data_IF_223938070999
#
_entry.id   IF_223938070999
#
_cell.length_a   1.000
_cell.length_b   1.000
_cell.length_c   1.000
_cell.angle_alpha   90.00
_cell.angle_beta   90.00
_cell.angle_gamma   90.00
#
_symmetry.space_group_name_H-M   'P 1'
#
loop_
_entity.id
_entity.type
_entity.pdbx_description
1 polymer ?
#
# COMPACT_ATOMS: atom_id res chain seq x y z
N UNK A 1 -0.53 15.89 -27.16
CA UNK A 1 -0.67 14.97 -26.23
C UNK A 1 0.02 15.72 -24.88
N UNK A 2 1.41 16.85 -24.78
CA UNK A 2 1.53 17.06 -23.56
C UNK A 2 0.81 17.86 -22.82
N UNK A 3 -0.26 18.64 -23.56
CA UNK A 3 -1.00 19.98 -23.04
C UNK A 3 -2.19 19.20 -22.36
N UNK A 4 -2.40 18.14 -22.83
CA UNK A 4 -3.71 17.04 -22.20
C UNK A 4 -3.04 16.17 -21.28
N UNK A 5 -2.17 15.52 -21.27
CA UNK A 5 -1.08 15.38 -20.00
C UNK A 5 -1.01 15.92 -19.12
N UNK A 6 -0.59 16.96 -19.21
CA UNK A 6 -0.77 18.11 -17.52
C UNK A 6 -1.88 18.77 -17.08
N UNK A 7 -3.02 19.09 -18.06
CA UNK A 7 -4.43 18.99 -17.81
C UNK A 7 -4.63 17.76 -16.92
N UNK A 8 -4.60 16.75 -16.66
CA UNK A 8 -5.09 15.49 -16.60
C UNK A 8 -4.59 15.32 -14.92
N UNK A 9 -3.13 15.27 -14.88
CA UNK A 9 -2.51 15.71 -13.81
C UNK A 9 -3.02 16.62 -12.78
N UNK A 10 -3.21 18.05 -13.41
CA UNK A 10 -3.94 18.56 -12.31
C UNK A 10 -5.43 18.86 -12.03
N UNK A 11 -6.15 17.82 -12.55
CA UNK A 11 -7.54 17.40 -12.43
C UNK A 11 -7.86 16.45 -11.49
N UNK A 12 -6.52 15.41 -11.16
CA UNK A 12 -6.13 14.61 -9.90
C UNK A 12 -6.08 15.21 -9.06
N UNK A 13 -4.96 16.15 -8.97
CA UNK A 13 -4.48 17.21 -7.98
C UNK A 13 -6.09 17.69 -7.25
N UNK A 14 -6.43 18.30 -8.02
CA UNK A 14 -7.66 19.07 -7.94
C UNK A 14 -8.51 17.74 -6.79
N UNK A 15 -8.59 16.72 -7.14
CA UNK A 15 -9.41 15.75 -6.18
C UNK A 15 -8.78 15.54 -5.27
N UNK A 16 -7.55 15.41 -5.25
CA UNK A 16 -6.02 14.86 -4.26
C UNK A 16 -6.80 15.70 -3.07
N UNK A 17 -6.44 17.28 -3.45
CA UNK A 17 -6.97 18.57 -2.49
C UNK A 17 -7.81 19.38 -2.39
N UNK A 18 -9.12 18.46 -2.78
CA UNK A 18 -10.65 18.69 -2.26
C UNK A 18 -10.81 19.39 -1.09
N UNK A 19 -11.26 20.62 -1.43
CA UNK A 19 -12.26 21.45 -0.56
C UNK A 19 -13.57 21.42 0.03
N UNK A 20 -14.55 21.20 -1.34
CA UNK A 20 -15.70 21.01 -1.22
C UNK A 20 -16.32 19.81 -1.15
N UNK A 21 -17.25 19.09 -0.58
CA UNK A 21 -17.81 17.51 -1.07
C UNK A 21 -19.30 17.68 -0.88
N UNK A 22 -20.24 17.59 -2.44
CA UNK A 22 -21.56 16.56 -2.61
C UNK A 22 -21.70 15.50 -2.08
N UNK A 23 -22.80 15.17 -1.04
CA UNK A 23 -22.93 13.67 -1.40
C UNK A 23 -24.04 13.40 -1.61
N UNK A 24 -24.59 13.17 -3.15
CA UNK A 24 -26.05 12.52 -3.89
C UNK A 24 -26.10 11.79 -3.21
N UNK A 25 -27.65 11.55 -2.96
CA UNK A 25 -28.34 10.16 -2.59
C UNK A 25 -27.92 10.57 -1.54
N UNK A 26 -27.79 10.90 -0.24
CA UNK A 26 -27.42 10.77 1.10
C UNK A 26 -28.79 10.46 1.44
N UNK A 27 -28.74 9.07 2.53
CA UNK A 27 -30.01 8.32 3.02
C UNK A 27 -30.25 8.83 4.44
N UNK A 28 -31.47 9.39 5.15
CA UNK A 28 -31.90 10.05 6.19
C UNK A 28 -30.97 9.14 7.54
N UNK A 29 -31.20 8.08 7.25
CA UNK A 29 -30.94 6.66 8.42
C UNK A 29 -29.59 5.71 8.00
N UNK A 30 -29.52 4.72 8.53
CA UNK A 30 -28.03 3.66 8.77
C UNK A 30 -28.11 3.19 7.47
N UNK A 31 -27.98 4.06 5.98
CA UNK A 31 -27.39 2.74 5.36
C UNK A 31 -26.18 2.87 4.44
N UNK A 32 -25.83 2.27 3.47
CA UNK A 32 -24.33 2.40 3.14
C UNK A 32 -23.88 3.38 2.19
N UNK A 33 -24.74 4.62 2.04
CA UNK A 33 -24.59 5.68 1.42
C UNK A 33 -24.35 6.91 3.02
N UNK A 34 -24.67 6.16 4.33
CA UNK A 34 -24.33 7.40 5.41
C UNK A 34 -22.90 7.06 5.92
N UNK A 35 -22.34 6.04 5.21
CA UNK A 35 -20.89 5.36 5.84
C UNK A 35 -20.08 6.15 5.71
N UNK A 36 -20.20 7.12 4.16
CA UNK A 36 -19.22 8.18 3.21
C UNK A 36 -19.59 9.11 4.29
N UNK A 37 -20.28 9.77 4.90
CA UNK A 37 -21.00 10.73 5.75
C UNK A 37 -20.10 11.08 6.67
N UNK A 38 -20.00 9.76 7.52
CA UNK A 38 -19.49 9.25 8.72
C UNK A 38 -17.83 9.63 8.62
N UNK A 39 -17.70 8.76 7.55
CA UNK A 39 -16.12 8.47 7.00
C UNK A 39 -15.58 9.79 6.93
N UNK A 40 -16.22 10.84 5.77
CA UNK A 40 -15.26 12.35 5.83
C UNK A 40 -15.40 13.10 6.93
N UNK A 41 -16.72 12.85 7.82
CA UNK A 41 -16.34 13.68 9.42
C UNK A 41 -15.90 13.37 10.01
N UNK A 42 -15.14 11.76 10.26
CA UNK A 42 -14.28 11.13 11.27
C UNK A 42 -12.88 11.19 11.00
N UNK A 43 -13.08 11.46 9.32
CA UNK A 43 -11.61 11.96 8.96
C UNK A 43 -10.76 13.08 9.06
N UNK A 44 -12.11 13.99 9.60
CA UNK A 44 -12.08 15.41 9.64
C UNK A 44 -12.09 16.17 8.76
N UNK A 45 -12.93 15.88 7.53
CA UNK A 45 -12.45 17.23 6.52
C UNK A 45 -12.60 18.56 7.07
N UNK A 46 -12.83 19.54 6.23
CA UNK A 46 -12.16 21.11 6.76
C UNK A 46 -13.13 21.72 6.05
N UNK A 47 -13.81 20.95 4.97
CA UNK A 47 -14.45 21.81 3.89
C UNK A 47 -15.99 21.48 3.91
N UNK A 48 -16.92 22.43 3.55
CA UNK A 48 -18.45 22.55 3.82
C UNK A 48 -18.39 20.93 2.85
N UNK A 49 -19.39 20.09 3.32
CA UNK A 49 -20.15 18.72 3.05
C UNK A 49 -21.78 19.67 2.82
N UNK A 50 -22.07 19.20 1.75
CA UNK A 50 -23.16 19.28 1.26
C UNK A 50 -24.06 18.14 1.12
N UNK A 51 -24.76 17.58 1.86
CA UNK A 51 -25.90 16.41 1.35
C UNK A 51 -26.92 17.06 0.06
N UNK A 52 -27.16 15.78 -0.66
CA UNK A 52 -27.95 16.17 -1.77
C UNK A 52 -29.02 14.93 -1.55
N UNK A 53 -30.43 15.35 -0.93
CA UNK A 53 -31.42 14.44 -1.16
C UNK A 53 -32.93 15.28 -1.01
N UNK A 54 -33.92 15.11 -2.26
CA UNK A 54 -34.83 15.55 -2.51
C UNK A 54 -36.11 15.75 -1.23
N UNK A 55 -35.75 14.30 -0.80
CA UNK A 55 -37.41 14.25 0.22
C UNK A 55 -36.74 14.79 1.52
N UNK A 56 -35.66 15.41 2.08
CA UNK A 56 -35.71 16.06 3.51
C UNK A 56 -34.38 17.66 3.27
N UNK A 57 -34.69 18.54 4.19
CA UNK A 57 -34.30 19.57 4.39
C UNK A 57 -32.87 19.76 5.06
N UNK A 58 -32.43 18.23 6.08
CA UNK A 58 -31.68 18.21 6.96
C UNK A 58 -31.57 17.26 6.82
N UNK A 59 -30.14 16.86 7.25
CA UNK A 59 -29.57 15.32 7.62
C UNK A 59 -28.34 15.62 8.70
N UNK A 60 -28.62 14.47 9.75
CA UNK A 60 -27.82 14.70 10.80
C UNK A 60 -26.75 16.68 11.18
N UNK A 61 -27.99 16.98 11.42
CA UNK A 61 -27.46 18.72 11.65
C UNK A 61 -26.78 19.35 10.53
N UNK A 62 -26.63 18.84 9.12
CA UNK A 62 -26.15 19.68 7.93
C UNK A 62 -27.98 20.08 7.22
N UNK A 63 -27.54 20.72 6.57
CA UNK A 63 -28.48 21.34 5.19
C UNK A 63 -28.20 20.54 4.53
N UNK A 64 -29.68 19.86 4.24
CA UNK A 64 -29.86 19.19 2.61
C UNK A 64 -30.04 19.84 1.84
N UNK A 65 -29.84 19.66 0.43
CA UNK A 65 -30.16 20.54 -0.91
C UNK A 65 -30.89 18.94 -1.65
N UNK A 66 -31.97 19.38 -2.54
CA UNK A 66 -33.04 18.47 -3.68
C UNK A 66 -32.04 17.96 -4.70
N UNK A 67 -31.55 18.64 -4.86
CA UNK A 67 -30.52 18.45 -6.22
C UNK A 67 -28.77 19.57 -6.45
N UNK A 68 -28.07 19.12 -7.35
CA UNK A 68 -26.95 19.56 -7.08
C UNK A 68 -26.76 20.91 -7.73
N UNK A 69 -28.00 21.26 -8.52
CA UNK A 69 -28.27 22.67 -9.17
C UNK A 69 -28.30 23.45 -7.81
N UNK A 70 -28.99 22.89 -7.01
CA UNK A 70 -29.68 23.55 -5.38
C UNK A 70 -28.53 24.15 -4.92
N UNK A 71 -27.42 23.51 -5.08
CA UNK A 71 -26.34 23.83 -3.91
C UNK A 71 -25.73 25.61 -4.17
N UNK A 72 -25.16 26.00 -3.43
CA UNK A 72 -25.23 27.63 -3.57
C UNK A 72 -23.96 28.01 -3.88
N UNK A 73 -22.68 27.07 -4.50
CA UNK A 73 -21.84 27.34 -5.21
C UNK A 73 -21.29 25.75 -5.97
N UNK A 74 -20.45 25.51 -6.84
CA UNK A 74 -20.46 24.30 -7.51
C UNK A 74 -19.03 23.71 -6.21
N UNK A 75 -19.20 22.87 -6.06
CA UNK A 75 -17.97 21.49 -5.27
C UNK A 75 -17.08 21.20 -6.06
N UNK A 76 -15.75 21.16 -5.60
CA UNK A 76 -14.59 19.83 -6.02
C UNK A 76 -15.05 18.82 -5.94
N UNK A 77 -15.69 18.20 -5.58
CA UNK A 77 -16.16 16.66 -5.58
C UNK A 77 -17.53 16.20 -5.31
N UNK A 78 -18.21 15.42 -5.97
CA UNK A 78 -19.68 15.04 -6.03
C UNK A 78 -19.05 13.39 -5.74
N UNK A 79 -19.79 12.95 -4.32
CA UNK A 79 -19.74 11.60 -4.31
C UNK A 79 -21.31 11.09 -4.72
N UNK A 80 -21.61 10.15 -5.68
CA UNK A 80 -22.71 9.80 -5.88
C UNK A 80 -23.31 8.43 -5.60
N UNK A 81 -24.15 8.41 -4.88
CA UNK A 81 -24.71 7.39 -3.99
C UNK A 81 -26.09 6.71 -4.80
N UNK A 82 -26.62 7.32 -5.60
CA UNK A 82 -27.48 7.05 -6.35
C UNK A 82 -27.94 5.60 -6.89
N UNK A 83 -29.03 5.05 -7.47
CA UNK A 83 -29.86 4.07 -7.59
C UNK A 83 -29.19 3.72 -9.40
N UNK A 84 -28.63 3.08 -9.91
CA UNK A 84 -28.43 3.08 -11.48
C UNK A 84 -28.50 3.93 -12.16
N UNK A 85 -29.50 3.52 -12.23
CA UNK A 85 -31.05 4.43 -13.33
C UNK A 85 -30.69 6.14 -13.27
N UNK A 86 -30.59 6.52 -12.33
CA UNK A 86 -30.53 8.00 -11.49
C UNK A 86 -29.04 8.35 -11.92
N UNK A 87 -27.62 7.37 -12.06
CA UNK A 87 -26.51 8.02 -12.22
C UNK A 87 -26.41 9.13 -12.89
N UNK A 88 -26.87 8.75 -14.33
CA UNK A 88 -26.68 9.32 -15.31
C UNK A 88 -27.42 11.22 -15.41
N UNK A 89 -28.38 11.16 -14.73
CA UNK A 89 -28.98 12.49 -14.55
C UNK A 89 -28.17 13.23 -13.19
N UNK A 90 -27.60 12.35 -12.25
CA UNK A 90 -26.72 13.15 -11.52
C UNK A 90 -25.77 13.61 -11.99
N UNK A 91 -24.61 12.67 -12.70
CA UNK A 91 -23.96 13.39 -13.71
C UNK A 91 -23.61 14.49 -14.74
N UNK A 92 -25.21 14.30 -15.03
CA UNK A 92 -25.62 15.65 -15.76
C UNK A 92 -25.87 16.86 -14.98
N UNK A 93 -26.17 16.59 -13.82
CA UNK A 93 -26.41 17.72 -12.89
C UNK A 93 -25.14 18.89 -12.26
N UNK A 94 -24.05 17.50 -11.81
CA UNK A 94 -22.92 17.65 -11.65
C UNK A 94 -21.71 18.68 -12.61
N UNK A 95 -21.78 18.19 -13.65
CA UNK A 95 -21.69 18.72 -14.67
C UNK A 95 -21.82 20.06 -15.08
N UNK A 96 -23.07 20.57 -15.35
CA UNK A 96 -23.78 21.49 -15.06
C UNK A 96 -23.49 22.59 -14.20
N UNK A 97 -23.50 22.19 -13.27
CA UNK A 97 -23.11 23.09 -12.09
C UNK A 97 -21.78 23.46 -12.09
N UNK A 98 -20.68 22.23 -13.10
CA UNK A 98 -19.25 23.16 -12.88
C UNK A 98 -18.36 22.17 -11.73
N UNK A 99 -19.03 21.09 -11.41
CA UNK A 99 -18.28 20.31 -10.28
C UNK A 99 -16.69 19.81 -11.22
N UNK A 100 -15.58 19.71 -10.14
CA UNK A 100 -14.53 19.53 -10.77
C UNK A 100 -14.37 17.62 -11.09
N UNK A 101 -14.70 16.74 -10.02
CA UNK A 101 -14.70 15.74 -10.33
C UNK A 101 -16.05 14.84 -9.43
N UNK A 102 -15.93 13.74 -9.80
CA UNK A 102 -17.29 12.97 -9.44
C UNK A 102 -16.76 11.46 -9.21
N UNK A 103 -17.03 10.70 -7.54
CA UNK A 103 -17.18 9.50 -7.41
C UNK A 103 -18.31 9.06 -7.84
N UNK A 104 -17.84 7.93 -8.26
CA UNK A 104 -19.46 6.82 -8.77
C UNK A 104 -19.38 5.38 -8.22
N UNK A 105 -20.32 5.42 -6.98
CA UNK A 105 -20.06 4.25 -6.22
C UNK A 105 -21.06 2.88 -6.86
N UNK A 106 -22.18 3.45 -7.23
CA UNK A 106 -23.05 2.38 -7.64
C UNK A 106 -22.69 1.40 -8.76
N UNK A 107 -22.83 0.32 -8.57
CA UNK A 107 -22.65 -0.70 -10.06
C UNK A 107 -23.98 -1.11 -10.81
N UNK A 108 -24.11 -1.77 -11.59
CA UNK A 108 -25.24 -2.58 -12.74
C UNK A 108 -24.58 -1.72 -13.80
N UNK A 109 -23.05 -1.63 -14.18
CA UNK A 109 -22.51 -1.23 -15.36
C UNK A 109 -21.54 -2.39 -16.30
N UNK A 110 -20.51 -1.66 -16.26
CA UNK A 110 -19.69 -2.67 -17.51
C UNK A 110 -19.39 -4.20 -17.42
N UNK A 111 -19.37 -3.95 -15.67
CA UNK A 111 -19.08 -5.66 -14.92
C UNK A 111 -19.96 -6.30 -15.00
N UNK A 112 -21.34 -6.24 -15.38
CA UNK A 112 -22.56 -7.15 -15.44
C UNK A 112 -22.51 -8.14 -17.08
N UNK A 113 -21.49 -7.28 -17.67
CA UNK A 113 -21.25 -7.93 -18.96
C UNK A 113 -22.44 -7.37 -20.01
N UNK A 114 -23.11 -6.53 -19.83
CA UNK A 114 -24.42 -6.19 -20.44
C UNK A 114 -23.93 -4.98 -21.43
N UNK A 115 -24.33 -4.90 -22.53
CA UNK A 115 -24.16 -3.85 -23.64
C UNK A 115 -25.05 -2.29 -23.20
N UNK A 116 -26.07 -2.55 -22.40
CA UNK A 116 -26.59 -1.13 -22.01
C UNK A 116 -25.53 -0.55 -21.02
N UNK A 117 -25.21 -1.56 -20.17
CA UNK A 117 -24.26 -0.99 -18.97
C UNK A 117 -22.93 -0.39 -19.07
N UNK A 118 -22.53 -1.08 -20.49
CA UNK A 118 -21.27 -0.55 -20.85
C UNK A 118 -21.35 1.09 -21.59
N UNK A 119 -22.66 0.93 -22.54
CA UNK A 119 -22.92 2.46 -22.99
C UNK A 119 -23.23 3.43 -22.04
N UNK A 120 -24.05 3.24 -21.20
CA UNK A 120 -24.26 3.97 -20.07
C UNK A 120 -22.87 4.33 -19.04
N UNK A 121 -21.80 3.66 -19.05
CA UNK A 121 -20.81 3.79 -18.53
C UNK A 121 -20.04 4.86 -19.32
N UNK A 122 -20.04 4.46 -20.73
CA UNK A 122 -19.03 5.34 -21.86
C UNK A 122 -19.88 6.93 -22.12
N UNK A 123 -21.02 6.88 -21.75
CA UNK A 123 -21.93 8.06 -21.92
C UNK A 123 -21.77 9.02 -20.74
N UNK A 124 -21.92 8.39 -19.83
CA UNK A 124 -21.74 9.57 -18.08
C UNK A 124 -20.19 9.88 -18.69
N UNK A 125 -18.63 9.41 -18.89
CA UNK A 125 -18.09 8.99 -18.92
C UNK A 125 -17.45 10.64 -20.00
N UNK A 126 -18.15 10.49 -21.43
CA UNK A 126 -18.39 11.61 -22.47
C UNK A 126 -18.88 13.03 -22.08
N UNK A 127 -20.11 12.98 -21.21
CA UNK A 127 -20.68 13.88 -20.53
C UNK A 127 -19.57 14.65 -19.47
N UNK A 128 -19.29 14.02 -18.73
CA UNK A 128 -18.02 14.68 -17.98
C UNK A 128 -17.23 15.21 -18.13
N UNK A 129 -16.44 14.50 -19.38
CA UNK A 129 -15.35 14.91 -20.35
C UNK A 129 -15.19 16.26 -20.37
N UNK A 130 -16.80 16.50 -21.63
CA UNK A 130 -16.93 17.50 -22.29
C UNK A 130 -17.05 18.77 -21.52
N UNK A 131 -17.82 18.74 -19.91
CA UNK A 131 -17.67 19.97 -19.36
C UNK A 131 -16.31 20.17 -18.43
N UNK A 132 -15.44 19.04 -18.78
CA UNK A 132 -14.02 19.37 -17.92
C UNK A 132 -13.82 18.56 -16.90
N UNK A 133 -14.95 17.80 -16.01
CA UNK A 133 -15.43 17.35 -15.06
C UNK A 133 -14.45 15.71 -14.63
N UNK A 134 -13.79 14.90 -14.33
CA UNK A 134 -13.35 13.58 -14.35
C UNK A 134 -13.63 12.92 -13.24
N UNK A 135 -14.55 11.64 -13.61
CA UNK A 135 -15.14 10.22 -12.74
C UNK A 135 -14.14 10.03 -12.19
N UNK A 136 -14.51 9.04 -11.53
CA UNK A 136 -13.89 7.69 -10.59
C UNK A 136 -14.82 7.09 -10.57
N UNK A 137 -14.10 5.39 -10.61
CA UNK A 137 -15.46 4.38 -11.08
C UNK A 137 -16.08 4.02 -12.19
N UNK A 138 -17.22 3.81 -12.52
CA UNK A 138 -18.09 3.36 -11.41
C UNK A 138 -18.33 2.11 -10.44
N UNK A 139 -18.73 1.87 -9.53
CA UNK A 139 -18.55 0.76 -8.91
C UNK A 139 -17.62 0.08 -8.03
N UNK A 140 -17.05 1.46 -7.43
CA UNK A 140 -16.13 1.66 -6.69
C UNK A 140 -15.79 2.69 -5.41
N UNK A 141 -14.90 2.74 -4.48
CA UNK A 141 -15.59 3.38 -3.49
C UNK A 141 -14.78 5.08 -3.50
N UNK A 142 -13.92 5.20 -4.52
CA UNK A 142 -13.51 6.56 -5.22
C UNK A 142 -12.69 6.75 -4.07
N UNK A 143 -12.09 8.02 -3.61
CA UNK A 143 -10.67 8.22 -2.73
C UNK A 143 -10.81 7.66 -1.28
N UNK A 144 -9.94 7.80 -1.10
CA UNK A 144 -9.42 8.07 0.43
C UNK A 144 -8.08 9.17 -0.04
N UNK A 145 -7.89 9.62 0.98
CA UNK A 145 -6.94 11.04 1.19
C UNK A 145 -6.88 11.83 2.82
N UNK A 146 -5.82 11.08 3.37
CA UNK A 146 -6.12 11.65 4.75
C UNK A 146 -5.35 13.55 4.95
N UNK A 147 -4.81 13.42 3.66
CA UNK A 147 -4.61 14.66 3.95
C UNK A 147 -5.76 16.07 3.30
N UNK A 148 -6.65 15.50 2.91
CA UNK A 148 -8.04 16.13 2.15
C UNK A 148 -9.29 16.02 3.27
N UNK A 149 -9.08 14.58 4.28
CA UNK A 149 -9.78 14.39 4.94
C UNK A 149 -10.81 13.88 4.52
N UNK A 150 -10.49 13.17 3.21
CA UNK A 150 -11.73 11.61 2.23
C UNK A 150 -11.47 10.07 2.77
N UNK A 151 -12.45 10.03 3.46
CA UNK A 151 -12.41 8.43 3.39
C UNK A 151 -13.07 7.08 2.48
N UNK A 152 -12.89 6.47 2.56
CA UNK A 152 -13.88 5.05 2.11
C UNK A 152 -14.99 4.95 2.87
N UNK A 153 -14.80 4.62 3.97
CA UNK A 153 -15.78 4.27 5.23
C UNK A 153 -14.64 4.68 6.40
N UNK A 154 -15.55 4.87 8.18
CA UNK A 154 -14.98 5.36 9.18
C UNK A 154 -14.04 4.24 9.59
N UNK A 155 -13.20 4.43 10.48
CA UNK A 155 -11.99 4.45 11.04
C UNK A 155 -11.07 4.05 10.07
N UNK A 156 -10.85 4.73 9.04
CA UNK A 156 -9.60 4.27 8.49
C UNK A 156 -8.33 5.94 8.92
N UNK A 157 -6.80 5.60 8.76
CA UNK A 157 -6.31 6.20 9.68
C UNK A 157 -5.91 8.05 9.19
N UNK A 158 -6.45 8.90 10.02
CA UNK A 158 -6.02 10.07 9.18
C UNK A 158 -4.13 10.09 9.26
N UNK A 159 -3.16 9.60 9.24
CA UNK A 159 -1.35 9.75 9.42
C UNK A 159 -1.82 9.57 7.79
N UNK A 160 -0.54 10.34 7.61
CA UNK A 160 0.00 10.68 6.12
C UNK A 160 0.88 9.73 6.02
N UNK A 161 1.14 9.27 5.04
CA UNK A 161 2.27 8.04 4.86
C UNK A 161 2.72 8.48 3.28
N UNK A 162 3.60 7.67 2.32
CA UNK A 162 4.36 7.73 1.46
C UNK A 162 3.78 7.19 0.05
N UNK A 163 2.46 5.61 -0.04
CA UNK A 163 2.20 4.94 -0.64
C UNK A 163 0.94 5.58 -0.83
N UNK A 164 0.93 5.61 -2.03
CA UNK A 164 0.15 5.70 -3.20
C UNK A 164 -0.54 4.31 -3.63
N UNK A 165 -1.87 3.95 -3.38
CA UNK A 165 -2.35 2.56 -3.35
C UNK A 165 -3.53 3.42 -4.49
N UNK A 166 -3.36 1.93 -5.84
CA UNK A 166 -4.06 1.84 -6.96
C UNK A 166 -4.80 0.55 -6.65
N UNK A 167 -6.45 0.87 -7.00
CA UNK A 167 -7.02 -0.67 -7.02
C UNK A 167 -8.01 -0.78 -7.00
N UNK A 168 -8.10 -1.75 -8.40
CA UNK A 168 -9.99 -1.69 -9.21
C UNK A 168 -10.64 -2.31 -8.23
N UNK A 169 -10.28 -3.00 -6.76
CA UNK A 169 -11.21 -3.77 -6.06
C UNK A 169 -11.05 -2.91 -4.83
N UNK A 170 -12.37 -2.25 -4.66
CA UNK A 170 -12.29 -0.94 -3.24
C UNK A 170 -12.59 -2.41 -2.21
N UNK A 171 -12.42 -3.40 -2.45
CA UNK A 171 -12.36 -4.25 -1.05
C UNK A 171 -11.30 -4.39 -0.37
N UNK A 172 -10.43 -4.47 -1.19
CA UNK A 172 -8.91 -5.00 -1.43
C UNK A 172 -8.10 -3.64 -0.88
N UNK A 173 -8.24 -2.40 -1.22
CA UNK A 173 -8.19 -0.83 -0.96
C UNK A 173 -8.92 -0.41 0.31
N UNK A 174 -9.67 -1.17 0.89
CA UNK A 174 -10.39 -0.75 2.51
C UNK A 174 -9.23 -1.84 3.24
N UNK A 175 -9.32 -3.20 3.30
CA UNK A 175 -8.60 -4.07 3.82
C UNK A 175 -7.03 -3.67 3.98
N UNK A 176 -6.57 -3.26 2.69
CA UNK A 176 -4.99 -2.38 3.39
C UNK A 176 -5.26 -1.25 3.62
N UNK A 177 -5.65 -0.39 3.56
CA UNK A 177 -5.87 0.63 4.22
C UNK A 177 -6.19 0.57 6.00
N UNK A 178 -6.55 -0.12 6.20
CA UNK A 178 -7.26 -1.16 7.18
C UNK A 178 -6.22 -1.80 8.22
N UNK A 179 -5.58 -2.65 7.69
CA UNK A 179 -4.61 -3.36 8.46
C UNK A 179 -3.16 -2.55 8.28
N UNK A 180 -3.13 -1.66 7.51
CA UNK A 180 -1.79 -0.82 7.12
C UNK A 180 -0.72 -0.61 8.62
N UNK A 181 -1.52 0.14 9.32
CA UNK A 181 -1.22 0.71 10.60
C UNK A 181 0.01 -0.13 11.01
N UNK A 182 -0.73 -1.49 11.28
CA UNK A 182 -0.04 -2.73 12.04
C UNK A 182 0.80 -2.95 11.37
N UNK A 183 1.42 -2.87 10.39
CA UNK A 183 2.62 -2.92 9.27
C UNK A 183 3.35 -2.00 9.22
N UNK A 184 3.37 -0.75 9.35
CA UNK A 184 4.32 0.69 9.54
C UNK A 184 3.04 1.05 8.53
N UNK A 185 2.60 1.03 7.94
CA UNK A 185 1.96 1.48 6.56
C UNK A 185 1.12 2.49 6.74
N UNK A 186 1.38 3.95 5.82
CA UNK A 186 0.60 4.53 5.69
C UNK A 186 0.35 5.23 4.43
N UNK A 187 -0.54 5.71 4.27
CA UNK A 187 -0.94 5.96 2.74
C UNK A 187 -1.01 7.77 2.49
N UNK A 188 -0.29 7.98 1.35
CA UNK A 188 -0.28 9.35 0.51
C UNK A 188 -2.08 10.05 0.80
N UNK A 189 -2.74 8.59 -0.36
CA UNK A 189 -4.00 8.28 -1.27
C UNK A 189 -3.79 6.97 -1.22
N UNK A 190 -5.23 6.66 -1.41
CA UNK A 190 -6.07 5.19 -1.82
C UNK A 190 -6.90 5.65 -2.69
N UNK A 191 -7.47 5.21 -4.54
CA UNK A 191 -7.87 5.29 -5.31
C UNK A 191 -8.97 3.49 -5.26
N UNK A 192 -9.93 3.44 -5.23
CA UNK A 192 -10.88 2.50 -5.49
C UNK A 192 -11.11 2.68 -6.97
N UNK A 193 -10.82 2.08 -7.73
CA UNK A 193 -10.65 2.35 -9.40
C UNK A 193 -12.09 2.09 -9.68
N UNK A 194 -12.76 0.83 -9.52
CA UNK A 194 -13.59 0.37 -10.06
C UNK A 194 -13.71 -0.02 -11.06
N UNK A 195 -14.87 0.11 -12.15
CA UNK A 195 -14.21 0.13 -13.53
C UNK A 195 -13.53 0.80 -14.71
N UNK A 196 -13.14 1.73 -14.13
CA UNK A 196 -11.97 2.61 -15.02
C UNK A 196 -12.78 3.37 -15.81
N UNK A 197 -14.27 4.20 -16.26
CA UNK A 197 -14.93 4.48 -17.18
C UNK A 197 -14.06 5.71 -17.68
N UNK A 198 -13.68 6.64 -16.35
CA UNK A 198 -12.82 7.85 -17.38
C UNK A 198 -10.76 7.74 -16.65
N UNK A 199 -10.82 7.91 -15.43
CA UNK A 199 -9.67 8.12 -14.82
C UNK A 199 -8.90 6.53 -14.60
N UNK A 200 -8.01 6.02 -15.06
CA UNK A 200 -7.86 5.10 -14.95
C UNK A 200 -5.99 5.02 -14.29
N UNK A 201 -6.36 3.18 -14.01
CA UNK A 201 -4.36 3.47 -13.31
C UNK A 201 -3.19 4.43 -14.10
N UNK A 202 -3.35 3.92 -14.92
CA UNK A 202 -2.46 4.84 -15.75
C UNK A 202 -2.11 6.43 -15.47
N UNK A 203 -3.28 7.30 -15.88
CA UNK A 203 -3.46 8.56 -15.51
C UNK A 203 -2.75 8.83 -13.75
N UNK A 204 -3.10 7.69 -12.77
CA UNK A 204 -2.82 7.78 -11.52
C UNK A 204 -1.44 7.58 -11.40
N UNK A 205 -0.70 6.65 -12.12
CA UNK A 205 0.64 6.98 -11.83
C UNK A 205 1.64 7.54 -12.81
N UNK A 206 0.76 8.36 -13.98
CA UNK A 206 1.45 9.83 -14.37
C UNK A 206 1.63 10.96 -13.31
N UNK A 207 0.17 11.26 -12.20
CA UNK A 207 0.36 11.80 -11.56
C UNK A 207 0.96 11.46 -10.28
N UNK A 208 1.61 10.17 -9.97
CA UNK A 208 2.31 9.64 -8.83
C UNK A 208 4.01 10.10 -9.43
N UNK A 209 3.98 9.83 -10.49
CA UNK A 209 5.61 10.57 -10.90
C UNK A 209 5.99 11.78 -11.08
N UNK A 210 5.31 13.09 -10.48
CA UNK A 210 5.30 13.87 -10.60
C UNK A 210 4.92 14.49 -8.63
N UNK A 211 3.91 13.64 -8.28
CA UNK A 211 3.88 13.94 -7.03
C UNK A 211 5.00 13.83 -6.01
N UNK A 212 5.71 14.66 -5.58
CA UNK A 212 6.93 14.78 -4.44
C UNK A 212 6.42 14.37 -3.09
N UNK A 213 4.97 13.74 -2.90
CA UNK A 213 5.00 13.56 -1.31
C UNK A 213 4.51 11.99 -1.63
N UNK A 214 4.50 11.46 -2.91
CA UNK A 214 4.46 9.91 -3.23
C UNK A 214 5.97 9.61 -3.34
N UNK A 215 6.13 8.72 -2.54
CA UNK A 215 7.34 7.85 -1.94
C UNK A 215 7.13 6.17 -3.01
N UNK A 216 6.10 5.52 -3.09
CA UNK A 216 5.99 4.38 -3.44
C UNK A 216 4.62 4.32 -3.89
N UNK A 217 4.70 3.30 -4.94
CA UNK A 217 3.28 3.02 -5.69
C UNK A 217 2.57 1.78 -5.43
N UNK A 218 1.22 1.59 -4.87
CA UNK A 218 1.27 0.01 -4.90
C UNK A 218 -0.15 0.15 -5.77
N UNK A 219 -0.14 -1.12 -6.71
CA UNK A 219 -1.45 -1.41 -7.35
C UNK A 219 -1.82 -2.59 -7.00
N UNK A 220 -3.20 -2.65 -7.55
CA UNK A 220 -4.00 -4.00 -7.71
C UNK A 220 -4.68 -3.97 -8.83
N UNK A 221 -4.46 -5.37 -9.56
CA UNK A 221 -4.82 -4.67 -11.10
C UNK A 221 -5.91 -6.03 -11.85
N UNK A 222 -6.71 -5.59 -11.84
CA UNK A 222 -7.56 -6.48 -12.98
C UNK A 222 -7.62 -6.59 -14.25
N UNK A 223 -7.76 -5.63 -14.87
CA UNK A 223 -7.56 -5.10 -16.25
C UNK A 223 -6.97 -3.82 -16.45
N UNK A 224 -5.98 -3.80 -18.20
CA UNK A 224 -5.71 -2.30 -18.38
C UNK A 224 -6.47 -2.14 -19.88
N UNK A 225 -7.20 -0.91 -19.56
CA UNK A 225 -7.74 -0.81 -20.82
C UNK A 225 -6.62 0.23 -22.16
N UNK A 226 -5.72 1.15 -21.74
CA UNK A 226 -5.01 1.73 -22.51
C UNK A 226 -3.26 1.25 -21.88
N UNK A 227 -3.17 0.15 -22.78
CA UNK A 227 -1.87 -0.70 -22.56
C UNK A 227 -0.48 0.45 -22.82
N UNK A 228 -0.78 1.17 -23.79
CA UNK A 228 0.36 1.75 -24.80
C UNK A 228 0.70 3.16 -23.42
N UNK A 229 -0.34 3.33 -23.31
CA UNK A 229 -0.38 4.81 -22.09
C UNK A 229 0.02 4.35 -20.59
N UNK A 230 -0.48 2.79 -20.36
CA UNK A 230 -0.11 2.34 -19.17
C UNK A 230 1.38 2.04 -19.18
N UNK A 231 2.01 1.54 -20.11
CA UNK A 231 3.15 1.03 -19.89
C UNK A 231 3.96 2.60 -20.09
N UNK A 232 3.71 3.54 -20.56
CA UNK A 232 4.27 4.69 -20.72
C UNK A 232 4.47 5.40 -19.33
N UNK A 233 3.44 5.37 -18.63
CA UNK A 233 3.21 6.20 -17.75
C UNK A 233 3.76 5.25 -16.15
N UNK A 234 4.19 4.04 -16.76
CA UNK A 234 4.67 2.98 -15.58
C UNK A 234 5.66 3.04 -15.64
N UNK A 235 6.81 3.27 -16.89
CA UNK A 235 7.98 3.78 -16.95
C UNK A 235 8.82 4.81 -16.29
N UNK A 236 7.75 5.50 -16.45
CA UNK A 236 8.02 7.06 -15.86
C UNK A 236 8.06 7.42 -14.37
N UNK A 237 6.77 6.58 -13.75
CA UNK A 237 6.53 6.17 -12.30
C UNK A 237 8.01 5.61 -11.52
N UNK A 238 8.18 4.45 -12.52
CA UNK A 238 9.15 3.09 -11.96
C UNK A 238 10.84 4.24 -12.22
N UNK A 239 11.08 4.94 -12.96
CA UNK A 239 12.17 5.54 -12.91
C UNK A 239 12.97 6.01 -11.44
N UNK A 240 12.20 6.31 -10.70
CA UNK A 240 12.15 7.18 -9.46
C UNK A 240 11.70 6.41 -8.40
N UNK A 241 10.63 5.97 -8.33
CA UNK A 241 10.06 5.09 -6.86
C UNK A 241 9.71 3.87 -7.08
N UNK A 242 9.44 3.05 -6.30
CA UNK A 242 8.88 1.48 -6.41
C UNK A 242 7.70 1.75 -6.98
N UNK A 243 7.24 1.02 -7.70
CA UNK A 243 6.16 0.18 -8.37
C UNK A 243 5.69 -0.54 -8.17
N UNK A 244 4.74 -1.43 -7.18
CA UNK A 244 4.86 -2.80 -6.53
C UNK A 244 3.08 -3.35 -7.25
N UNK A 245 3.02 -4.06 -8.26
CA UNK A 245 2.04 -4.47 -8.82
C UNK A 245 1.36 -5.94 -8.39
N UNK A 246 0.56 -5.87 -8.17
CA UNK A 246 -0.04 -7.29 -8.06
C UNK A 246 -1.43 -7.43 -9.16
N UNK A 247 -1.32 -8.19 -10.70
CA UNK A 247 -2.17 -8.26 -11.40
C UNK A 247 -2.40 -9.32 -11.34
N UNK A 248 -4.34 -9.98 -11.65
CA UNK A 248 -4.60 -10.74 -11.44
C UNK A 248 -5.21 -11.24 -13.04
N UNK A 249 -5.92 -11.83 -13.33
CA UNK A 249 -6.09 -12.38 -14.27
C UNK A 249 -4.88 -13.03 -16.03
N UNK A 250 -4.04 -13.88 -15.05
CA UNK A 250 -2.93 -14.06 -15.69
C UNK A 250 -3.03 -15.59 -16.09
N UNK A 251 -4.05 -16.12 -16.01
CA UNK A 251 -4.02 -17.79 -16.25
C UNK A 251 -5.78 -18.38 -16.09
N UNK A 252 -6.09 -18.88 -16.74
CA UNK A 252 -7.51 -19.11 -17.24
C UNK A 252 -8.63 -18.96 -16.30
N UNK A 253 -8.28 -19.57 -15.00
CA UNK A 253 -9.23 -19.51 -13.47
C UNK A 253 -8.96 -18.02 -13.54
N UNK A 254 -8.24 -17.39 -12.95
CA UNK A 254 -8.27 -15.83 -12.81
C UNK A 254 -8.65 -15.15 -13.87
N UNK A 255 -8.67 -15.21 -15.16
CA UNK A 255 -8.85 -14.54 -15.85
C UNK A 255 -10.31 -14.18 -15.86
N UNK A 256 -11.28 -15.57 -15.89
CA UNK A 256 -12.60 -15.67 -15.77
C UNK A 256 -13.20 -15.00 -14.80
N UNK A 257 -12.53 -15.14 -13.35
CA UNK A 257 -13.13 -14.18 -12.49
C UNK A 257 -12.82 -13.15 -12.09
N UNK A 258 -11.83 -12.74 -12.60
CA UNK A 258 -11.46 -11.00 -12.91
C UNK A 258 -12.52 -10.56 -14.06
N UNK A 259 -13.34 -10.95 -15.38
CA UNK A 259 -13.82 -11.01 -16.23
C UNK A 259 -15.37 -10.90 -15.88
N UNK A 260 -16.07 -11.79 -14.66
CA UNK A 260 -16.95 -11.31 -14.20
C UNK A 260 -16.98 -10.25 -12.95
N UNK A 261 -16.02 -9.62 -12.66
CA UNK A 261 -15.69 -8.94 -11.18
C UNK A 261 -15.62 -8.19 -11.64
N UNK A 262 -14.96 -7.45 -13.10
CA UNK A 262 -14.36 -5.89 -13.51
C UNK A 262 -15.14 -6.07 -14.97
N UNK A 263 -15.25 -6.94 -15.58
CA UNK A 263 -15.50 -6.96 -17.18
C UNK A 263 -14.10 -6.58 -17.91
N UNK A 264 -12.89 -7.06 -17.39
CA UNK A 264 -11.76 -7.05 -17.82
C UNK A 264 -11.72 -8.37 -18.52
N UNK A 265 -10.74 -8.27 -19.92
CA UNK A 265 -10.21 -9.26 -20.68
C UNK A 265 -9.31 -9.91 -19.90
N UNK A 266 -8.89 -11.04 -20.27
CA UNK A 266 -7.85 -12.37 -20.01
C UNK A 266 -6.53 -11.57 -20.23
N UNK A 267 -5.67 -11.17 -19.46
CA UNK A 267 -4.20 -11.00 -19.59
C UNK A 267 -3.42 -12.30 -20.05
N UNK A 268 -2.50 -11.65 -20.52
CA UNK A 268 -1.16 -13.03 -20.90
C UNK A 268 0.23 -12.86 -19.77
N UNK A 269 0.42 -14.14 -19.42
CA UNK A 269 1.33 -13.39 -18.45
C UNK A 269 2.66 -13.40 -18.91
N UNK A 270 3.03 -13.95 -19.88
CA UNK A 270 4.47 -13.51 -21.03
C UNK A 270 4.41 -12.33 -20.98
N UNK A 271 3.08 -11.45 -21.78
CA UNK A 271 3.25 -10.13 -22.13
C UNK A 271 2.88 -9.13 -20.25
N UNK A 272 2.66 -9.85 -19.43
CA UNK A 272 2.63 -9.20 -18.28
C UNK A 272 4.40 -8.78 -17.39
N UNK A 273 5.09 -9.75 -17.93
CA UNK A 273 6.38 -10.22 -17.21
C UNK A 273 7.02 -9.18 -18.35
N UNK A 274 6.84 -9.10 -19.53
CA UNK A 274 7.40 -8.16 -20.17
C UNK A 274 7.38 -6.73 -20.04
N UNK A 275 6.08 -6.43 -19.41
CA UNK A 275 6.16 -4.99 -19.34
C UNK A 275 6.52 -4.79 -17.91
N UNK A 276 6.46 -5.35 -16.96
CA UNK A 276 6.89 -5.05 -15.72
C UNK A 276 8.38 -5.22 -16.14
N UNK A 277 9.23 -5.90 -16.69
CA UNK A 277 10.60 -6.07 -17.18
C UNK A 277 10.95 -4.93 -17.38
N UNK A 278 10.03 -4.22 -18.72
CA UNK A 278 10.72 -3.09 -18.66
C UNK A 278 10.11 -1.61 -18.32
N UNK A 279 9.32 -1.81 -17.64
CA UNK A 279 9.34 -1.09 -16.84
C UNK A 279 10.08 -0.93 -15.59
N UNK A 280 10.86 -2.25 -14.77
CA UNK A 280 11.61 -2.08 -13.75
C UNK A 280 10.47 -1.85 -12.71
N UNK A 281 9.53 -2.11 -13.04
CA UNK A 281 8.80 -2.39 -11.74
C UNK A 281 8.59 -3.89 -11.19
N UNK A 282 7.92 -3.61 -9.61
CA UNK A 282 8.19 -5.37 -8.83
C UNK A 282 6.66 -5.75 -9.03
N UNK A 283 6.88 -6.67 -9.61
CA UNK A 283 5.72 -8.09 -9.72
C UNK A 283 5.55 -8.76 -8.53
N UNK A 284 4.16 -8.81 -7.57
CA UNK A 284 4.05 -9.73 -7.01
C UNK A 284 2.71 -10.88 -7.34
N UNK A 285 2.65 -12.02 -6.76
CA UNK A 285 1.58 -12.91 -6.99
C UNK A 285 0.64 -12.98 -6.10
N UNK A 286 0.82 -12.43 -4.94
CA UNK A 286 -0.08 -13.03 -3.44
C UNK A 286 -0.62 -11.75 -2.67
N UNK A 287 -1.46 -11.96 -1.70
CA UNK A 287 -1.71 -10.65 -0.71
C UNK A 287 -0.75 -10.22 0.06
N UNK A 288 -0.29 -11.81 0.41
CA UNK A 288 0.64 -11.44 1.66
C UNK A 288 2.48 -10.86 1.17
N UNK A 289 2.72 -11.47 -0.31
CA UNK A 289 3.89 -11.45 -1.18
C UNK A 289 3.96 -9.49 -0.96
N UNK A 290 2.46 -8.95 -1.34
CA UNK A 290 1.63 -7.71 -1.93
C UNK A 290 2.23 -6.76 -0.47
N UNK A 291 1.64 -7.03 0.83
CA UNK A 291 1.75 -6.52 1.75
C UNK A 291 3.42 -6.39 2.25
N UNK A 292 4.53 -7.31 1.87
CA UNK A 292 5.76 -7.84 2.26
C UNK A 292 6.46 -6.83 1.72
N UNK A 293 5.79 -7.03 0.44
CA UNK A 293 6.80 -5.89 -0.34
C UNK A 293 6.80 -4.36 -0.16
N UNK A 294 5.30 -3.80 0.35
CA UNK A 294 5.09 -2.37 0.20
C UNK A 294 6.11 -2.57 1.79
N UNK A 295 5.78 -3.11 3.07
CA UNK A 295 6.88 -2.77 3.85
C UNK A 295 8.14 -2.84 3.65
N UNK A 296 8.31 -3.70 3.00
CA UNK A 296 10.27 -3.76 2.64
C UNK A 296 10.07 -2.47 2.09
N UNK A 297 9.99 -1.59 1.34
CA UNK A 297 10.25 -0.75 0.26
C UNK A 297 10.09 0.88 1.36
N UNK A 298 9.09 0.29 2.51
CA UNK A 298 8.46 1.34 3.01
C UNK A 298 9.02 1.60 4.00
N UNK A 299 9.80 0.60 4.65
CA UNK A 299 10.89 0.66 5.86
C UNK A 299 12.25 0.16 5.91
N UNK A 300 12.95 -0.60 4.92
CA UNK A 300 13.92 -0.43 4.60
C UNK A 300 14.91 -0.06 3.95
N UNK A 301 16.02 0.85 4.21
CA UNK A 301 16.67 2.18 3.91
C UNK A 301 16.98 1.92 2.28
N UNK A 302 17.42 3.06 2.08
CA UNK A 302 18.74 3.17 0.26
C UNK A 302 20.07 2.50 0.93
N UNK A 303 20.76 1.96 -0.46
CA UNK A 303 21.60 2.07 -0.14
C UNK A 303 22.28 0.81 0.92
N UNK A 304 21.16 -0.36 0.91
CA UNK A 304 21.16 -1.49 1.55
C UNK A 304 22.53 -2.65 1.06
N UNK A 305 23.53 -3.18 1.86
CA UNK A 305 24.14 -4.11 1.36
C UNK A 305 23.31 -5.46 0.65
N UNK A 306 23.94 -6.89 1.23
CA UNK A 306 23.10 -8.03 1.00
C UNK A 306 23.91 -9.29 1.89
N UNK A 307 25.10 -9.03 2.69
CA UNK A 307 25.21 -9.93 4.25
C UNK A 307 24.29 -9.65 4.90
N UNK A 308 23.90 -10.42 5.37
CA UNK A 308 22.24 -10.49 6.35
C UNK A 308 23.60 -11.62 7.32
N UNK A 309 23.59 -10.82 8.17
CA UNK A 309 23.50 -11.83 9.98
C UNK A 309 22.47 -12.11 10.70
N UNK A 310 22.86 -13.48 10.93
CA UNK A 310 21.21 -13.86 11.57
C UNK A 310 21.73 -14.10 13.12
N UNK A 311 20.48 -13.68 13.65
CA UNK A 311 20.66 -13.98 15.19
C UNK A 311 19.37 -14.81 15.63
N UNK A 312 19.71 -15.88 15.84
CA UNK A 312 18.40 -17.16 16.18
C UNK A 312 18.48 -17.47 17.91
N UNK A 313 17.60 -18.04 18.60
CA UNK A 313 18.39 -18.45 20.11
C UNK A 313 17.57 -20.19 19.18
N UNK A 314 16.71 -20.88 18.54
CA UNK A 314 17.05 -22.08 18.20
C UNK A 314 17.27 -22.32 16.77
N UNK A 315 18.40 -23.15 16.91
CA UNK A 315 19.67 -23.49 15.44
C UNK A 315 18.90 -24.06 14.44
N UNK A 316 17.51 -24.60 14.23
CA UNK A 316 16.77 -24.99 12.86
C UNK A 316 16.18 -23.83 12.51
N UNK A 317 15.69 -22.90 13.21
CA UNK A 317 15.39 -21.53 12.34
C UNK A 317 16.75 -20.83 12.11
N UNK A 318 17.58 -20.70 12.31
CA UNK A 318 19.11 -20.07 11.92
C UNK A 318 18.99 -20.74 10.51
N UNK A 319 19.14 -22.23 10.47
CA UNK A 319 19.20 -22.88 9.15
C UNK A 319 18.00 -22.67 8.13
N UNK A 320 17.39 -22.64 8.55
CA UNK A 320 16.15 -22.26 7.39
C UNK A 320 16.11 -20.69 6.97
N UNK A 321 16.37 -20.05 7.83
CA UNK A 321 16.65 -18.47 7.38
C UNK A 321 18.25 -18.28 6.54
N UNK A 322 19.11 -19.14 6.97
CA UNK A 322 20.36 -18.73 6.09
C UNK A 322 19.98 -19.73 4.71
N UNK A 323 18.80 -20.65 4.67
CA UNK A 323 18.42 -21.08 3.32
C UNK A 323 17.57 -19.91 2.26
N UNK A 324 16.82 -19.39 3.44
CA UNK A 324 15.81 -18.47 2.69
C UNK A 324 16.98 -17.38 2.49
N UNK A 325 17.84 -16.85 2.58
CA UNK A 325 18.91 -16.09 2.06
C UNK A 325 19.28 -16.21 1.12
N UNK A 326 20.20 -17.49 0.80
CA UNK A 326 20.29 -18.38 -0.29
C UNK A 326 19.73 -17.88 -1.39
N UNK A 327 18.31 -18.39 -1.49
CA UNK A 327 17.56 -18.17 -2.32
C UNK A 327 16.78 -16.59 -2.88
N UNK A 328 16.86 -15.99 -1.80
CA UNK A 328 16.53 -14.62 -1.82
C UNK A 328 17.99 -13.93 -3.03
N UNK A 329 19.28 -14.32 -3.19
CA UNK A 329 19.98 -14.07 -3.31
C UNK A 329 20.96 -13.07 -2.03
N UNK A 330 20.79 -13.16 -1.41
CA UNK A 330 21.35 -12.90 -0.32
C UNK A 330 22.60 -13.54 -0.10
N UNK A 331 23.53 -13.10 0.93
CA UNK A 331 24.57 -13.91 1.69
C UNK A 331 24.86 -13.33 3.05
N UNK A 332 25.47 -14.74 3.73
CA UNK A 332 25.86 -14.63 4.88
C UNK A 332 26.94 -13.88 4.96
N UNK A 333 26.81 -12.57 6.31
CA UNK A 333 28.02 -12.01 6.18
C UNK A 333 29.14 -13.10 7.08
N UNK A 334 30.51 -13.17 6.66
CA UNK A 334 31.79 -13.41 7.41
C UNK A 334 31.80 -12.36 8.50
N UNK A 335 31.25 -12.75 9.76
CA UNK A 335 31.87 -11.99 10.92
C UNK A 335 33.36 -11.69 11.22
N UNK A 336 33.42 -10.64 11.76
CA UNK A 336 35.14 -10.25 12.07
C UNK A 336 35.43 -11.32 12.58
N UNK A 337 36.74 -11.31 13.03
CA UNK A 337 37.13 -11.95 14.39
C UNK A 337 37.22 -11.59 15.77
N UNK A 338 37.65 -9.99 15.59
CA UNK A 338 37.09 -8.94 16.74
C UNK A 338 34.95 -8.84 17.36
N UNK A 339 34.23 -8.99 16.74
CA UNK A 339 32.69 -9.38 16.55
C UNK A 339 32.61 -11.02 17.23
N UNK A 340 33.39 -11.99 17.10
CA UNK A 340 33.28 -12.85 17.35
C UNK A 340 34.32 -13.66 18.55
N UNK A 341 34.96 -12.59 19.39
CA UNK A 341 35.52 -12.53 20.21
C UNK A 341 34.28 -12.08 21.07
N UNK A 342 34.39 -11.02 21.04
CA UNK A 342 33.04 -10.28 21.89
C UNK A 342 31.89 -11.23 22.31
N UNK A 343 31.32 -11.84 21.06
CA UNK A 343 30.76 -12.63 21.25
C UNK A 343 30.77 -13.69 22.20
N UNK A 344 32.11 -14.49 21.77
CA UNK A 344 32.52 -15.53 22.74
C UNK A 344 32.58 -15.24 24.36
N UNK A 345 32.42 -14.21 24.63
CA UNK A 345 32.33 -13.84 26.46
C UNK A 345 31.08 -14.13 26.80
N UNK A 346 30.22 -14.12 26.06
CA UNK A 346 28.76 -14.74 26.79
C UNK A 346 28.05 -15.74 26.36
N UNK A 347 28.76 -16.49 24.68
CA UNK A 347 27.94 -17.27 24.43
C UNK A 347 28.50 -18.25 24.45
N UNK A 348 27.84 -19.38 25.55
CA UNK A 348 28.45 -20.96 25.38
C UNK A 348 29.08 -21.50 24.07
N UNK A 349 30.10 -22.05 24.00
CA UNK A 349 30.68 -22.68 22.55
C UNK A 349 29.61 -23.77 22.50
N UNK A 350 29.38 -24.70 23.44
CA UNK A 350 28.71 -25.97 23.65
C UNK A 350 27.66 -25.52 23.23
N UNK A 351 26.84 -26.24 22.49
CA UNK A 351 25.36 -26.41 21.97
C UNK A 351 25.03 -25.32 21.19
N UNK A 352 25.78 -24.21 20.65
CA UNK A 352 25.46 -22.88 20.09
C UNK A 352 26.43 -23.01 18.91
N UNK A 353 25.64 -21.53 18.28
CA UNK A 353 27.30 -21.19 17.07
C UNK A 353 27.43 -19.78 17.38
N UNK A 354 28.89 -19.46 17.35
CA UNK A 354 29.73 -18.47 17.19
C UNK A 354 29.65 -17.69 15.85
N UNK A 355 29.42 -18.69 14.67
CA UNK A 355 28.95 -18.33 13.23
C UNK A 355 28.56 -17.96 12.86
N UNK A 356 28.10 -17.04 11.82
CA UNK A 356 26.58 -16.90 11.20
C UNK A 356 25.87 -18.16 10.30
N UNK A 357 24.69 -18.31 10.79
CA UNK A 357 24.37 -17.99 12.09
C UNK A 357 24.25 -17.95 12.67
N UNK A 358 23.90 -16.87 14.14
CA UNK A 358 24.91 -16.71 15.11
C UNK A 358 23.44 -17.56 16.45
N UNK A 359 23.66 -18.72 17.00
CA UNK A 359 22.87 -19.23 18.19
C UNK A 359 23.06 -18.72 19.04
N UNK A 360 22.36 -18.34 19.88
CA UNK A 360 22.68 -17.61 21.49
C UNK A 360 21.89 -19.06 22.22
N UNK A 361 21.52 -19.85 21.71
CA UNK A 361 21.11 -20.48 22.91
C UNK A 361 19.96 -20.29 23.67
N UNK A 362 19.04 -21.06 24.19
CA UNK A 362 17.74 -21.23 24.89
C UNK A 362 17.99 -19.85 26.04
N UNK A 363 19.33 -19.90 26.62
CA UNK A 363 19.49 -18.92 27.87
C UNK A 363 19.38 -17.59 27.95
N UNK A 364 19.00 -17.18 26.24
CA UNK A 364 18.59 -15.42 25.53
C UNK A 364 17.17 -15.27 26.13
N UNK A 365 16.78 -16.83 26.58
CA UNK A 365 15.24 -16.31 26.78
C UNK A 365 15.03 -15.80 28.42
N UNK A 366 15.61 -16.40 29.21
CA UNK A 366 16.01 -16.21 30.57
C UNK A 366 16.92 -15.34 30.58
N UNK A 367 17.88 -14.48 30.01
CA UNK A 367 18.41 -12.87 29.85
C UNK A 367 18.83 -12.49 28.83
N UNK A 368 17.57 -11.25 28.38
CA UNK A 368 17.37 -10.80 27.37
C UNK A 368 18.62 -9.82 26.78
N UNK A 369 19.20 -9.74 28.41
CA UNK A 369 20.64 -8.74 27.75
C UNK A 369 21.89 -9.77 26.73
N UNK A 370 21.44 -10.76 27.08
CA UNK A 370 22.31 -11.74 25.93
C UNK A 370 22.29 -11.15 24.11
N UNK A 371 20.95 -11.73 24.05
CA UNK A 371 20.50 -11.23 22.88
C UNK A 371 20.52 -9.91 22.23
N UNK A 372 20.26 -8.74 23.54
CA UNK A 372 20.66 -7.47 22.95
C UNK A 372 22.20 -7.67 22.53
N UNK A 373 22.68 -8.04 23.59
CA UNK A 373 24.39 -7.51 22.96
C UNK A 373 24.92 -8.33 21.95
N UNK A 374 24.61 -9.34 21.73
CA UNK A 374 24.83 -9.89 20.17
C UNK A 374 23.96 -9.04 19.61
N UNK A 375 22.74 -8.79 19.14
CA UNK A 375 22.42 -7.51 18.08
C UNK A 375 23.20 -6.02 17.95
N UNK A 376 23.56 -5.74 18.74
CA UNK A 376 24.66 -4.19 18.84
C UNK A 376 25.71 -5.32 18.36
N UNK A 377 26.79 -6.02 18.58
CA UNK A 377 27.90 -6.35 18.36
C UNK A 377 27.59 -7.17 16.76
N UNK A 378 26.24 -7.43 16.19
CA UNK A 378 25.84 -7.80 15.12
C UNK A 378 26.17 -6.45 14.02
N UNK A 379 25.23 -5.72 14.69
CA UNK A 379 25.12 -4.53 14.00
C UNK A 379 26.18 -3.68 13.66
N UNK A 380 27.32 -3.37 14.85
CA UNK A 380 28.57 -2.95 14.43
C UNK A 380 29.35 -3.51 14.12
N UNK A 381 29.24 -5.52 14.11
CA UNK A 381 30.13 -5.51 12.26
C UNK A 381 30.63 -4.75 11.25
N UNK A 382 31.68 -4.90 9.99
CA UNK A 382 31.60 -3.74 9.49
C UNK A 382 31.92 -4.79 8.22
N UNK A 383 31.12 -6.16 8.57
CA UNK A 383 31.00 -7.15 6.96
C UNK A 383 29.11 -7.66 7.00
N UNK A 384 28.54 -6.87 8.38
CA UNK A 384 27.52 -7.12 8.22
C UNK A 384 26.82 -5.72 7.25
N UNK A 385 25.61 -5.92 6.70
CA UNK A 385 24.97 -5.11 5.87
C UNK A 385 23.26 -4.91 6.48
N UNK A 386 22.94 -6.64 6.60
CA UNK A 386 21.24 -6.13 7.58
C UNK A 386 21.61 -7.53 8.35
N UNK A 387 20.56 -6.95 9.72
CA UNK A 387 20.38 -8.01 10.86
C UNK A 387 18.91 -8.71 10.88
N UNK A 388 19.18 -9.81 10.70
CA UNK A 388 17.88 -10.61 10.89
C UNK A 388 17.85 -11.36 12.23
N UNK A 389 16.88 -10.66 13.08
CA UNK A 389 16.51 -11.05 14.22
C UNK A 389 15.96 -12.19 14.33
N UNK A 390 15.34 -13.14 15.14
CA UNK A 390 14.17 -14.10 16.07
C UNK A 390 14.11 -14.19 17.12
N UNK A 391 13.73 -12.66 17.76
CA UNK A 391 13.57 -12.58 19.38
C UNK A 391 12.98 -13.32 19.68
N UNK A 392 12.73 -13.99 21.09
CA UNK A 392 12.15 -14.53 21.76
C UNK A 392 12.16 -14.39 23.44
N UNK A 393 11.10 -14.23 23.84
CA UNK A 393 10.74 -14.03 25.44
C UNK A 393 10.09 -14.77 25.92
N UNK A 394 10.01 -15.14 27.76
CA UNK A 394 9.16 -15.92 28.26
C UNK A 394 7.91 -15.59 28.76
N UNK A 395 7.28 -14.39 28.20
CA UNK A 395 6.25 -13.94 28.84
C UNK A 395 6.14 -12.43 28.01
N UNK A 396 4.51 -12.50 27.94
CA UNK A 396 4.46 -10.84 26.88
C UNK A 396 5.52 -9.71 27.52
N UNK A 397 5.70 -9.39 28.70
CA UNK A 397 6.03 -8.50 29.26
C UNK A 397 7.61 -8.52 29.00
N UNK A 398 8.46 -9.90 28.78
CA UNK A 398 9.48 -9.85 28.42
C UNK A 398 9.60 -9.80 27.30
N UNK A 399 8.52 -9.77 26.15
CA UNK A 399 8.95 -9.69 24.67
C UNK A 399 8.97 -8.31 24.45
N UNK A 400 7.87 -7.48 25.33
CA UNK A 400 7.53 -6.51 25.36
C UNK A 400 9.43 -5.39 25.43
N UNK A 401 9.36 -5.60 26.80
CA UNK A 401 10.95 -5.45 26.93
C UNK A 401 12.23 -5.61 26.11
N UNK A 402 12.38 -6.47 25.32
CA UNK A 402 13.05 -7.34 24.15
C UNK A 402 12.75 -6.17 23.07
N UNK A 403 11.36 -5.94 22.88
CA UNK A 403 11.22 -5.22 21.34
C UNK A 403 11.76 -3.61 21.57
N UNK A 404 11.41 -3.41 22.92
CA UNK A 404 12.11 -1.81 23.10
C UNK A 404 13.07 -1.58 22.93
N UNK A 405 14.19 -2.64 23.59
CA UNK A 405 15.40 -2.79 23.86
C UNK A 405 15.81 -2.74 22.27
N UNK A 406 15.45 -3.95 21.61
CA UNK A 406 16.00 -3.80 20.10
C UNK A 406 15.50 -3.00 19.08
N UNK A 407 14.11 -1.70 19.40
CA UNK A 407 14.57 -1.17 18.40
C UNK A 407 15.63 -0.07 19.24
N UNK A 408 15.53 0.31 20.06
CA UNK A 408 17.08 1.13 20.81
C UNK A 408 18.15 0.46 19.80
N UNK A 409 18.90 -0.59 19.73
CA UNK A 409 20.20 -0.78 19.20
C UNK A 409 19.93 -0.83 17.46
N UNK A 410 18.72 -0.76 17.09
CA UNK A 410 18.34 -0.29 15.55
C UNK A 410 18.41 1.54 15.49
N UNK A 411 17.92 1.85 16.52
CA UNK A 411 18.04 3.66 15.94
C UNK A 411 19.68 4.02 16.15
N UNK A 412 20.19 3.13 17.36
CA UNK A 412 21.29 3.93 17.50
C UNK A 412 22.69 3.17 16.44
N UNK A 413 22.37 1.92 15.88
CA UNK A 413 23.45 0.93 14.81
C UNK A 413 23.52 1.64 13.86
N UNK A 414 22.44 2.06 13.36
CA UNK A 414 22.88 2.86 11.80
C UNK A 414 22.41 1.92 10.71
N UNK A 415 22.24 0.71 11.35
CA UNK A 415 21.72 -0.78 9.96
C UNK A 415 19.97 -1.58 9.88
N UNK A 416 19.78 -1.80 8.56
CA UNK A 416 18.68 -2.25 8.96
C UNK A 416 18.18 -3.26 9.68
N UNK A 417 17.27 -3.09 10.83
CA UNK A 417 17.25 -4.64 11.16
C UNK A 417 15.44 -5.08 10.40
N UNK A 418 15.43 -6.33 10.42
CA UNK A 418 14.83 -7.20 10.29
C UNK A 418 14.12 -8.09 11.18
N UNK A 419 12.68 -8.55 11.79
CA UNK A 419 12.84 -9.11 12.94
C UNK A 419 11.64 -10.26 12.10
N UNK A 420 11.95 -11.39 12.33
CA UNK A 420 11.14 -12.88 12.20
C UNK A 420 10.58 -13.43 13.46
N UNK A 421 9.01 -13.51 13.21
CA UNK A 421 7.97 -14.23 13.95
C UNK A 421 8.74 -15.20 14.45
N UNK A 422 8.34 -15.48 15.70
CA UNK A 422 9.06 -16.96 16.22
C UNK A 422 7.50 -17.05 17.40
N UNK A 423 6.58 -18.31 17.40
CA UNK A 423 5.62 -18.96 18.32
C UNK A 423 6.00 -18.30 19.61
N UNK A 424 4.70 -17.43 20.70
CA UNK A 424 5.00 -17.11 21.44
C UNK A 424 5.10 -15.61 21.62
N UNK A 425 5.58 -15.07 20.24
CA UNK A 425 6.16 -13.41 20.10
C UNK A 425 4.19 -12.81 19.62
N UNK A 426 4.07 -12.03 20.36
CA UNK A 426 2.54 -11.19 20.56
C UNK A 426 2.54 -10.43 19.45
N UNK A 427 0.96 -10.18 18.86
CA UNK A 427 0.93 -9.23 17.95
C UNK A 427 1.17 -7.51 17.71
N UNK A 428 1.04 -7.02 19.33
CA UNK A 428 1.03 -6.10 19.53
C UNK A 428 2.73 -5.69 19.51
N UNK A 429 4.16 -6.26 19.80
CA UNK A 429 5.17 -6.24 19.68
C UNK A 429 5.60 -6.38 18.32
N UNK A 430 5.03 -7.10 17.69
CA UNK A 430 5.36 -7.06 15.50
C UNK A 430 4.84 -5.50 15.75
N UNK A 431 3.83 -5.12 15.90
CA UNK A 431 3.54 -3.76 15.81
C UNK A 431 4.15 -2.67 16.07
N UNK A 432 4.18 -2.77 17.31
CA UNK A 432 5.93 -2.14 17.90
C UNK A 432 6.87 -1.52 17.09
N UNK A 433 7.78 -2.82 16.71
CA UNK A 433 8.69 -2.67 15.25
C UNK A 433 8.22 -2.09 14.68
N UNK A 434 7.12 -2.25 13.78
CA UNK A 434 7.00 -1.69 12.44
C UNK A 434 6.07 -0.30 12.68
N UNK A 435 6.29 0.47 13.61
CA UNK A 435 5.33 1.73 14.01
C UNK A 435 6.78 2.47 13.90
N UNK A 436 7.89 1.92 14.60
CA UNK A 436 9.67 2.06 14.89
C UNK A 436 10.10 1.95 13.23
N UNK A 437 10.21 1.50 12.54
CA UNK A 437 10.30 1.59 11.61
C UNK A 437 11.38 0.04 11.17
N UNK A 438 11.41 -0.90 11.97
CA UNK A 438 11.32 -1.93 11.71
C UNK A 438 10.96 -3.09 11.12
N UNK A 439 10.85 -3.71 9.85
CA UNK A 439 9.92 -4.95 9.48
C UNK A 439 9.81 -6.04 10.02
N UNK A 440 8.83 -6.67 10.18
CA UNK A 440 8.40 -7.86 11.24
C UNK A 440 7.44 -8.80 10.02
N UNK A 441 8.05 -9.76 10.28
CA UNK A 441 7.69 -10.84 8.77
C UNK A 441 7.27 -12.21 10.04
N UNK A 442 6.27 -12.97 9.49
CA UNK A 442 5.90 -14.46 9.92
C UNK A 442 6.52 -15.44 9.64
N UNK A 443 7.54 -15.02 8.74
CA UNK A 443 8.54 -16.23 8.20
C UNK A 443 10.01 -15.49 7.82
N UNK A 444 11.29 -16.35 8.46
CA UNK A 444 12.18 -15.91 7.76
C UNK A 444 12.28 -16.04 5.82
N UNK A 445 11.90 -16.77 5.25
CA UNK A 445 11.41 -16.55 3.60
C UNK A 445 11.25 -15.67 3.18
N UNK A 446 9.92 -14.96 4.18
CA UNK A 446 8.86 -13.81 3.46
C UNK A 446 10.44 -12.46 3.91
N UNK A 447 10.88 -12.65 5.23
CA UNK A 447 11.85 -11.54 5.40
C UNK A 447 12.98 -11.79 4.36
N UNK A 448 13.82 -12.79 3.66
CA UNK A 448 14.63 -12.90 3.13
C UNK A 448 13.93 -12.23 1.89
N UNK A 449 13.09 -12.63 1.15
CA UNK A 449 12.73 -12.87 0.05
C UNK A 449 12.40 -11.22 -0.28
N UNK A 450 12.03 -9.96 0.45
CA UNK A 450 11.56 -9.04 0.07
C UNK A 450 12.83 -8.35 0.44
N UNK A 451 13.38 -8.60 1.40
CA UNK A 451 15.25 -7.89 1.54
C UNK A 451 15.71 -8.49 0.13
N UNK A 452 15.79 -9.47 -0.42
CA UNK A 452 16.15 -9.35 -1.71
C UNK A 452 15.47 -8.65 -2.98
N UNK A 453 14.32 -8.24 -2.55
CA UNK A 453 13.35 -8.12 -3.64
C UNK A 453 13.82 -6.34 -3.78
N UNK A 454 13.98 -6.03 -2.59
CA UNK A 454 14.27 -4.72 -2.50
C UNK A 454 16.17 -4.17 -2.48
N UNK A 455 16.75 -5.16 -2.27
CA UNK A 455 17.87 -5.02 -2.86
C UNK A 455 18.62 -4.94 -4.55
N UNK A 456 17.52 -6.00 -4.87
CA UNK A 456 17.47 -6.30 -6.36
C UNK A 456 16.82 -4.77 -7.37
N UNK A 457 16.20 -4.66 -6.68
CA UNK A 457 15.58 -3.11 -7.29
C UNK A 457 16.43 -1.63 -7.39
N UNK A 458 17.20 -1.85 -5.85
CA UNK A 458 17.98 -0.63 -5.63
C UNK A 458 19.17 -1.27 -6.31
N UNK A 459 19.99 -1.98 -7.01
CA UNK A 459 20.86 -2.43 -7.42
C UNK A 459 20.78 -2.20 -8.82
N UNK A 460 19.65 -2.46 -9.52
CA UNK A 460 19.00 -2.50 -10.89
C UNK A 460 19.49 -0.80 -11.46
N UNK A 461 19.14 0.66 -9.76
CA UNK A 461 18.95 1.20 -9.99
C UNK A 461 20.48 1.97 -9.56
N UNK A 462 21.35 1.61 -9.64
CA UNK A 462 22.84 2.08 -8.50
C UNK A 462 23.06 2.57 -7.19
N UNK A 463 21.60 2.27 -6.80
CA UNK A 463 21.21 2.73 -5.17
C UNK A 463 21.87 2.07 -4.55
N UNK A 464 22.04 1.00 -4.56
CA UNK A 464 22.70 -0.69 -3.49
C UNK A 464 23.82 -0.42 -2.65
N UNK A 465 24.54 -0.29 -2.01
CA UNK A 465 25.96 -0.24 -1.21
C UNK A 465 26.54 -0.91 -2.25
N UNK A 466 27.68 -0.50 -2.93
CA UNK A 466 28.83 -1.16 -3.28
C UNK A 466 29.37 -2.06 -2.87
N UNK A 467 29.42 -3.39 -2.88
CA UNK A 467 30.82 -4.06 -2.09
C UNK A 467 32.04 -3.86 -2.30
N UNK A 468 33.02 -3.17 -1.71
CA UNK A 468 34.53 -3.38 -2.12
C UNK A 468 34.57 -4.36 -3.05
#
# INVERSE_FOLDING_TARGET
>A
MKYLVMQTTKQIQTLMETKSVAIVGLPRGMKTGKLFLIAIQDMGFKGPIYPVNPFTDEIDGLKSYPSVEALPEPVDMAIILVPNSQAKEAVVQCAEKGVKGAVLFTAGYKETGEEEGAALEEEMASIAKKAGMRLIGPNGMGLYSPEAGISFFPGLPAKLGPIALLSHSGSMANILCRMGPEKGLYFRFAVSLGNECDLTAGDFLEYCAQDSKTGIVAAYLEGIRKGDVFLKNLKKASENKPVILWKMGLNPEGASAAASHTGSMAGDERIWNAVVSQARAVSVNGFEEWVDAMMGFSLLPRGMGRRAAIISGPGGLAVSAAQACGRAGLTLAALSTESREKLAEFVPQTGTSLKNPVDIGMNSSLDMSLYIRAAQIMAEDPNVDIVMAAPIGLSLETNHALTQALIDVYKTAGKPFVMIKIPGFEAECAQEFCQAGVPFFDSAERAAATCGMVYNWQKQRGLHKQTP
#
